data_IF_400234764812
#
_entry.id   IF_400234764812
#
_cell.length_a   1.000
_cell.length_b   1.000
_cell.length_c   1.000
_cell.angle_alpha   90.00
_cell.angle_beta   90.00
_cell.angle_gamma   90.00
#
_symmetry.space_group_name_H-M   'P 1'
#
loop_
_entity.id
_entity.type
_entity.pdbx_description
1 polymer ?
#
# COMPACT_ATOMS: atom_id res chain seq x y z
N UNK A 1 38.69 17.48 -2.80
CA UNK A 1 37.70 17.89 -2.38
C UNK A 1 36.80 17.32 -2.63
N UNK A 2 36.85 17.56 -4.26
CA UNK A 2 35.65 17.00 -4.98
C UNK A 2 34.96 15.83 -5.37
N UNK A 3 35.59 14.90 -4.62
CA UNK A 3 34.99 13.42 -4.70
C UNK A 3 33.57 12.92 -3.58
N UNK A 4 34.06 14.22 -2.52
CA UNK A 4 33.02 13.98 -1.40
C UNK A 4 31.69 14.60 -2.01
N UNK A 5 31.85 16.44 -2.43
CA UNK A 5 30.80 17.05 -2.49
C UNK A 5 29.67 15.96 -4.05
N UNK A 6 30.30 15.24 -4.76
CA UNK A 6 29.46 14.42 -5.57
C UNK A 6 28.94 12.77 -4.97
N UNK A 7 29.39 12.67 -3.96
CA UNK A 7 29.01 11.75 -2.81
C UNK A 7 27.48 12.03 -2.42
N UNK A 8 27.74 13.08 -1.87
CA UNK A 8 26.56 13.50 -0.95
C UNK A 8 25.52 14.07 -2.03
N UNK A 9 25.71 14.80 -3.54
CA UNK A 9 24.62 14.92 -3.84
C UNK A 9 24.01 13.67 -4.63
N UNK A 10 24.94 12.64 -5.26
CA UNK A 10 24.05 11.35 -5.14
C UNK A 10 23.46 10.56 -3.89
N UNK A 11 23.45 11.05 -2.94
CA UNK A 11 22.94 10.39 -1.71
C UNK A 11 21.51 11.20 -1.65
N UNK A 12 21.43 12.43 -1.64
CA UNK A 12 20.30 13.69 -1.63
C UNK A 12 19.04 13.14 -2.51
N UNK A 13 20.08 13.05 -3.88
CA UNK A 13 19.51 12.64 -5.20
C UNK A 13 18.58 11.07 -4.92
N UNK A 14 18.97 10.15 -4.47
CA UNK A 14 18.95 8.95 -4.41
C UNK A 14 17.71 8.69 -2.90
N UNK A 15 17.81 10.17 -1.72
CA UNK A 15 17.23 9.75 -0.73
C UNK A 15 15.54 10.30 -1.49
N UNK A 16 15.60 11.63 -2.24
CA UNK A 16 14.60 12.24 -2.44
C UNK A 16 13.64 10.95 -3.89
N UNK A 17 14.33 10.62 -4.63
CA UNK A 17 13.83 9.18 -5.26
C UNK A 17 12.92 8.31 -4.37
N UNK A 18 13.57 7.34 -3.25
CA UNK A 18 13.14 6.91 -2.46
C UNK A 18 12.17 7.18 -1.38
N UNK A 19 12.06 8.72 -0.95
CA UNK A 19 10.60 9.27 -0.22
C UNK A 19 9.61 9.64 -1.27
N UNK A 20 9.71 9.99 -2.52
CA UNK A 20 9.04 9.93 -3.49
C UNK A 20 8.49 8.53 -3.93
N UNK A 21 9.20 7.50 -3.84
CA UNK A 21 8.48 5.35 -4.36
C UNK A 21 7.91 5.64 -3.11
N UNK A 22 7.85 6.21 -1.68
CA UNK A 22 7.57 5.36 -0.42
C UNK A 22 6.05 6.03 -0.88
N UNK A 23 5.91 7.43 -1.40
CA UNK A 23 4.85 8.06 -0.82
C UNK A 23 3.64 7.69 -2.17
N UNK A 24 4.33 7.54 -3.01
CA UNK A 24 3.85 7.00 -4.17
C UNK A 24 2.90 5.47 -4.35
N UNK A 25 3.79 4.60 -3.26
CA UNK A 25 3.09 3.35 -2.84
C UNK A 25 2.57 3.42 -1.88
N UNK A 26 2.06 3.70 -0.98
CA UNK A 26 1.42 4.45 -0.08
C UNK A 26 -0.12 5.08 -0.65
N UNK A 27 0.45 5.67 -1.65
CA UNK A 27 -1.08 6.74 -2.23
C UNK A 27 -1.50 5.13 -3.01
N UNK A 28 -0.91 4.31 -3.83
CA UNK A 28 -1.29 3.41 -4.80
C UNK A 28 -2.08 2.54 -3.77
N UNK A 29 -1.47 2.24 -2.50
CA UNK A 29 -2.09 0.71 -1.58
C UNK A 29 -3.36 1.93 -0.88
N UNK A 30 -3.48 2.85 -0.49
CA UNK A 30 -4.73 3.33 -0.32
C UNK A 30 -5.61 3.64 -1.26
N UNK A 31 -5.36 3.87 -2.46
CA UNK A 31 -6.42 4.09 -3.53
C UNK A 31 -7.40 2.80 -3.92
N UNK A 32 -6.03 1.51 -4.05
CA UNK A 32 -6.37 0.08 -4.00
C UNK A 32 -7.62 0.23 -3.15
N UNK A 33 -7.46 -0.12 -1.85
CA UNK A 33 -8.11 -0.31 -0.37
C UNK A 33 -9.58 0.40 -0.73
N UNK A 34 -9.47 2.03 -0.75
CA UNK A 34 -10.70 2.72 -1.25
C UNK A 34 -11.25 2.21 -2.14
N UNK A 35 -10.49 1.64 -3.20
CA UNK A 35 -11.87 1.19 -4.43
C UNK A 35 -12.29 -0.43 -3.96
N UNK A 36 -11.77 -0.80 -3.62
CA UNK A 36 -12.42 -2.22 -2.91
C UNK A 36 -13.41 -1.82 -1.94
N UNK A 37 -13.16 -1.19 -0.70
CA UNK A 37 -14.61 -0.40 0.27
C UNK A 37 -15.41 -0.14 -0.94
N UNK A 38 -15.04 0.85 -2.07
CA UNK A 38 -16.39 1.72 -2.91
C UNK A 38 -17.31 0.52 -3.25
N UNK A 39 -16.41 -0.66 -4.08
CA UNK A 39 -17.43 -2.26 -4.58
C UNK A 39 -18.22 -2.04 -3.95
N UNK A 40 -17.91 -2.47 -2.44
CA UNK A 40 -19.14 -3.31 -1.26
C UNK A 40 -19.69 -2.24 -1.39
N UNK A 41 -19.67 -1.10 -1.04
CA UNK A 41 -20.75 0.15 -0.78
C UNK A 41 -21.69 -0.02 -2.40
N UNK A 42 -21.16 -0.10 -3.48
CA UNK A 42 -22.18 0.02 -4.46
C UNK A 42 -22.62 -0.91 -4.72
N UNK A 43 -22.21 -2.26 -4.08
CA UNK A 43 -22.97 -3.42 -4.71
C UNK A 43 -24.53 -3.41 -3.85
N UNK A 44 -24.66 -2.58 -2.98
CA UNK A 44 -26.24 -2.88 -2.47
C UNK A 44 -26.63 -3.78 -1.90
N UNK A 45 -25.76 -4.68 -1.21
CA UNK A 45 -26.28 -6.17 -0.24
C UNK A 45 -27.37 -5.82 0.01
N UNK A 46 -28.35 -6.77 -0.14
CA UNK A 46 -29.70 -7.42 0.14
C UNK A 46 -29.94 -7.78 1.24
N UNK A 47 -28.83 -7.60 2.46
CA UNK A 47 -28.85 -7.59 3.50
C UNK A 47 -27.78 -7.62 4.68
N UNK A 48 -28.04 -7.01 5.49
CA UNK A 48 -26.70 -7.46 6.66
C UNK A 48 -25.46 -8.18 7.01
N UNK A 49 -26.03 -9.15 6.54
CA UNK A 49 -25.42 -10.69 6.58
C UNK A 49 -24.33 -10.81 5.18
N UNK A 50 -25.25 -10.63 4.02
CA UNK A 50 -24.53 -10.05 2.95
C UNK A 50 -23.46 -8.97 2.85
N UNK A 51 -23.35 -7.98 3.84
CA UNK A 51 -22.76 -7.00 3.54
C UNK A 51 -21.50 -7.67 5.18
N UNK A 52 -21.39 -7.94 5.60
CA UNK A 52 -21.03 -8.47 6.55
C UNK A 52 -19.82 -9.54 6.02
N UNK A 53 -19.93 -10.57 4.99
CA UNK A 53 -19.84 -11.51 4.05
C UNK A 53 -18.59 -10.63 2.89
N UNK A 54 -18.75 -9.60 2.65
CA UNK A 54 -17.94 -8.45 2.12
C UNK A 54 -17.44 -8.06 2.39
N UNK A 55 -17.42 -7.12 3.75
CA UNK A 55 -16.50 -7.15 4.28
C UNK A 55 -15.08 -7.95 5.25
N UNK A 56 -15.99 -9.34 5.40
CA UNK A 56 -14.79 -10.13 6.04
C UNK A 56 -14.07 -10.57 5.06
N UNK A 57 -14.49 -11.12 3.89
CA UNK A 57 -13.84 -11.25 2.54
C UNK A 57 -12.54 -9.96 2.07
N UNK A 58 -13.42 -8.73 2.33
CA UNK A 58 -11.64 -7.77 2.22
C UNK A 58 -10.74 -7.72 3.39
N UNK A 59 -11.21 -7.99 4.24
CA UNK A 59 -10.10 -7.97 5.64
C UNK A 59 -9.39 -9.08 5.43
N UNK A 60 -9.75 -10.58 5.16
CA UNK A 60 -8.99 -11.33 4.86
C UNK A 60 -7.98 -11.20 3.63
N UNK A 61 -8.27 -10.53 2.80
CA UNK A 61 -7.13 -10.40 1.56
C UNK A 61 -6.33 -9.03 2.07
N UNK A 62 -7.02 -8.14 2.95
CA UNK A 62 -5.78 -7.16 3.49
C UNK A 62 -5.02 -7.97 4.52
N UNK A 63 -5.44 -8.81 5.11
CA UNK A 63 -4.46 -9.76 6.08
C UNK A 63 -3.44 -10.79 5.32
N UNK A 64 -3.87 -11.13 4.45
CA UNK A 64 -3.29 -12.06 3.04
C UNK A 64 -1.97 -11.03 2.50
N UNK A 65 -2.41 -10.10 2.33
CA UNK A 65 -1.22 -8.81 1.67
C UNK A 65 -0.34 -8.47 2.78
N UNK A 66 -0.93 -8.30 4.12
CA UNK A 66 0.11 -8.02 5.21
C UNK A 66 0.86 -9.06 5.66
N UNK A 67 0.33 -10.20 5.35
CA UNK A 67 1.45 -11.81 5.93
C UNK A 67 2.42 -11.82 4.35
N UNK A 68 1.96 -11.26 3.41
CA UNK A 68 3.14 -11.74 2.07
C UNK A 68 4.21 -10.73 2.42
N UNK A 69 3.78 -9.18 2.67
CA UNK A 69 4.29 -8.03 2.48
C UNK A 69 5.62 -8.56 4.16
N UNK A 70 4.78 -8.93 5.32
CA UNK A 70 5.71 -9.45 6.16
C UNK A 70 6.83 -10.60 5.84
N UNK A 71 6.51 -11.53 5.35
CA UNK A 71 7.62 -12.44 5.09
C UNK A 71 8.56 -12.40 3.59
N UNK A 72 8.03 -11.07 3.13
CA UNK A 72 9.31 -10.19 1.82
C UNK A 72 10.17 -9.94 2.68
N UNK A 73 10.25 -9.37 3.84
CA UNK A 73 11.01 -8.31 5.09
C UNK A 73 11.87 -9.40 6.04
N UNK A 74 11.28 -10.31 6.09
CA UNK A 74 12.72 -11.27 6.91
C UNK A 74 13.52 -12.17 5.93
N UNK A 75 13.63 -11.98 4.84
CA UNK A 75 14.32 -12.70 3.37
C UNK A 75 15.51 -11.92 3.24
#
# INVERSE_FOLDING_TARGET
MASLDSSDVFIKEYQQRFEKKIRQNEIELLEYWKNQLDRVVSARPDSIASLQTQVMKLSEMMANRIKVLKKGHDG
#
